data_IF_546286205685
#
_entry.id   IF_546286205685
#
_cell.length_a   1.000
_cell.length_b   1.000
_cell.length_c   1.000
_cell.angle_alpha   90.00
_cell.angle_beta   90.00
_cell.angle_gamma   90.00
#
_symmetry.space_group_name_H-M   'P 1'
#
loop_
_entity.id
_entity.type
_entity.pdbx_description
1 polymer ?
#
# COMPACT_ATOMS: atom_id res chain seq x y z
N UNK A 1 -16.34 -30.55 15.21
CA UNK A 1 -16.33 -30.44 13.59
C UNK A 1 -14.76 -30.64 12.64
N UNK A 2 -15.04 -30.82 11.76
CA UNK A 2 -13.86 -31.23 11.26
C UNK A 2 -12.83 -30.09 10.52
N UNK A 3 -11.39 -30.16 10.93
CA UNK A 3 -10.16 -29.70 9.97
C UNK A 3 -11.01 -28.50 8.86
N UNK A 4 -11.54 -29.06 8.17
CA UNK A 4 -11.34 -29.06 6.36
C UNK A 4 -12.88 -28.05 6.68
N UNK A 5 -13.86 -28.25 7.60
CA UNK A 5 -15.02 -27.55 7.84
C UNK A 5 -14.54 -26.11 8.42
N UNK A 6 -13.75 -26.24 9.36
CA UNK A 6 -13.02 -24.83 10.35
C UNK A 6 -12.61 -24.04 9.29
N UNK A 7 -11.21 -24.68 8.02
CA UNK A 7 -10.28 -23.79 6.91
C UNK A 7 -11.69 -22.87 6.42
N UNK A 8 -12.72 -24.08 5.80
CA UNK A 8 -13.81 -23.24 4.75
C UNK A 8 -14.46 -22.14 5.38
N UNK A 9 -14.85 -22.35 6.71
CA UNK A 9 -15.75 -21.29 7.49
C UNK A 9 -14.60 -20.11 7.76
N UNK A 10 -13.19 -20.30 8.18
CA UNK A 10 -12.71 -19.31 7.89
C UNK A 10 -11.76 -18.28 7.16
N UNK A 11 -11.48 -18.89 5.92
CA UNK A 11 -11.48 -18.58 4.29
C UNK A 11 -13.15 -17.54 3.91
N UNK A 12 -13.86 -18.23 4.13
CA UNK A 12 -15.06 -17.80 3.76
C UNK A 12 -15.75 -16.57 4.40
N UNK A 13 -15.57 -16.50 5.66
CA UNK A 13 -15.78 -15.63 6.98
C UNK A 13 -14.94 -14.20 6.19
N UNK A 14 -13.38 -14.04 5.88
CA UNK A 14 -12.67 -13.25 6.10
C UNK A 14 -12.87 -12.37 4.48
N UNK A 15 -13.34 -13.42 3.48
CA UNK A 15 -13.76 -12.99 2.28
C UNK A 15 -15.13 -12.16 2.32
N UNK A 16 -16.16 -12.70 2.97
CA UNK A 16 -17.47 -11.71 3.09
C UNK A 16 -17.36 -11.08 4.27
N UNK A 17 -16.32 -10.25 5.02
CA UNK A 17 -16.08 -9.51 5.73
C UNK A 17 -15.32 -8.66 4.99
N UNK A 18 -14.29 -8.97 4.30
CA UNK A 18 -14.03 -7.51 3.30
C UNK A 18 -14.68 -6.99 1.75
N UNK A 19 -15.91 -7.94 1.70
CA UNK A 19 -16.81 -8.16 0.60
C UNK A 19 -17.72 -7.53 1.43
N UNK A 20 -18.26 -6.84 2.19
CA UNK A 20 -19.34 -6.11 3.26
C UNK A 20 -18.81 -4.97 3.24
N UNK A 21 -17.51 -4.53 4.08
CA UNK A 21 -16.75 -3.76 3.89
C UNK A 21 -17.18 -2.77 2.80
N UNK A 22 -16.16 -3.45 1.52
CA UNK A 22 -16.45 -3.20 0.17
C UNK A 22 -17.78 -2.28 0.19
N UNK A 23 -18.55 -3.03 0.27
CA UNK A 23 -19.76 -2.54 -0.41
C UNK A 23 -20.67 -1.42 0.74
N UNK A 24 -19.99 -1.35 1.82
CA UNK A 24 -20.35 -0.61 3.30
C UNK A 24 -19.67 1.05 2.55
N UNK A 25 -18.33 0.53 2.22
CA UNK A 25 -17.79 2.03 2.05
C UNK A 25 -17.40 2.29 0.75
N UNK A 26 -18.37 2.18 -0.47
CA UNK A 26 -18.71 2.63 -1.43
C UNK A 26 -18.58 3.78 -1.15
N UNK A 27 -17.75 4.39 -2.05
CA UNK A 27 -17.88 6.04 -2.61
C UNK A 27 -18.83 6.51 -3.62
N UNK A 28 -20.15 7.06 -4.32
CA UNK A 28 -20.44 7.58 -4.77
C UNK A 28 -20.21 8.60 -5.94
N UNK A 29 -19.16 9.55 -5.53
CA UNK A 29 -18.71 10.49 -6.08
C UNK A 29 -17.20 10.52 -7.04
N UNK A 30 -16.50 10.69 -7.94
CA UNK A 30 -15.15 10.57 -8.52
C UNK A 30 -14.56 11.58 -7.53
N UNK A 31 -14.96 12.96 -7.36
CA UNK A 31 -14.15 13.71 -6.37
C UNK A 31 -13.65 13.03 -4.79
N UNK A 32 -14.35 12.50 -4.49
CA UNK A 32 -14.34 11.94 -3.06
C UNK A 32 -13.48 10.83 -2.89
N UNK A 33 -13.39 9.51 -4.35
CA UNK A 33 -12.55 8.48 -4.87
C UNK A 33 -11.15 8.88 -4.88
N UNK A 34 -10.68 10.31 -5.42
CA UNK A 34 -9.55 11.09 -5.81
C UNK A 34 -8.61 11.75 -4.41
N UNK A 35 -9.72 12.23 -3.15
CA UNK A 35 -8.94 13.11 -2.57
C UNK A 35 -9.24 12.17 -1.17
N UNK A 36 -10.46 11.29 -1.17
CA UNK A 36 -10.08 10.44 0.01
C UNK A 36 -11.06 11.48 0.93
N UNK A 37 -11.78 12.68 0.55
CA UNK A 37 -11.86 13.86 1.43
C UNK A 37 -11.30 14.48 2.11
N UNK A 38 -9.81 14.77 1.85
CA UNK A 38 -8.65 15.36 2.80
C UNK A 38 -8.70 15.16 4.30
N UNK A 39 -9.73 14.41 4.75
CA UNK A 39 -9.98 13.34 6.40
C UNK A 39 -9.42 12.53 6.60
N UNK A 40 -8.53 11.81 6.13
CA UNK A 40 -8.16 10.29 6.44
C UNK A 40 -6.94 10.72 7.54
N UNK A 41 -7.16 10.34 8.68
CA UNK A 41 -6.86 10.00 9.74
C UNK A 41 -4.99 9.85 9.46
N UNK A 42 -3.91 10.63 10.49
CA UNK A 42 -2.48 10.20 9.32
C UNK A 42 -2.25 8.66 10.02
N UNK A 43 -2.65 8.39 11.25
CA UNK A 43 -2.50 6.38 11.77
C UNK A 43 -3.16 5.99 10.39
N UNK A 44 -4.28 5.65 10.51
CA UNK A 44 -5.02 5.17 9.37
C UNK A 44 -4.69 5.24 8.03
N UNK A 45 -4.04 6.28 7.18
CA UNK A 45 -2.84 6.33 6.02
C UNK A 45 -1.87 5.29 6.30
N UNK A 46 -1.23 5.66 7.53
CA UNK A 46 -0.24 4.62 8.37
C UNK A 46 -0.41 3.01 8.01
N UNK A 47 -1.37 2.84 8.61
CA UNK A 47 -1.62 1.54 8.27
C UNK A 47 -2.15 0.93 7.37
N UNK A 48 -2.40 1.42 6.20
CA UNK A 48 -2.80 1.48 4.98
C UNK A 48 -1.98 0.71 3.99
N UNK A 49 -0.81 1.98 4.31
CA UNK A 49 0.61 1.84 3.60
C UNK A 49 1.35 0.36 4.12
N UNK A 50 1.27 0.30 5.51
CA UNK A 50 1.52 -0.61 6.19
C UNK A 50 0.84 -2.29 5.32
N UNK A 51 -0.20 -2.24 5.21
CA UNK A 51 -0.99 -3.10 4.82
C UNK A 51 -0.41 -3.52 3.31
N UNK A 52 -0.36 -2.34 2.65
CA UNK A 52 0.08 -2.47 1.26
C UNK A 52 1.80 -3.03 0.82
N UNK A 53 2.16 -2.86 2.28
CA UNK A 53 3.60 -3.70 2.31
C UNK A 53 3.51 -4.86 2.80
N UNK A 54 2.52 -5.13 2.97
CA UNK A 54 2.70 -6.66 3.66
C UNK A 54 1.62 -7.49 2.78
N UNK A 55 2.69 -7.37 1.53
CA UNK A 55 1.66 -8.39 0.15
C UNK A 55 1.54 -9.84 0.55
N UNK A 56 0.10 -10.95 0.38
CA UNK A 56 0.38 -12.34 0.43
C UNK A 56 1.39 -13.08 -0.37
N UNK A 57 2.33 -12.14 -1.62
CA UNK A 57 3.28 -13.27 -2.07
C UNK A 57 4.20 -12.84 -1.07
N UNK A 58 4.41 -11.70 -0.30
CA UNK A 58 5.84 -11.26 0.21
C UNK A 58 5.46 -12.34 1.62
N UNK A 59 4.20 -12.61 2.40
CA UNK A 59 4.50 -13.52 3.50
C UNK A 59 4.33 -14.92 2.89
N UNK A 60 3.95 -15.47 2.09
CA UNK A 60 4.30 -16.75 1.48
C UNK A 60 5.67 -17.33 1.00
N UNK A 61 6.15 -16.17 0.00
CA UNK A 61 7.72 -16.16 0.13
C UNK A 61 8.65 -16.27 1.07
N UNK A 62 8.12 -15.43 2.06
CA UNK A 62 8.79 -15.92 3.18
C UNK A 62 8.92 -17.17 4.35
N UNK A 63 7.94 -17.62 4.67
CA UNK A 63 7.09 -18.95 5.14
C UNK A 63 8.17 -19.65 4.12
N UNK A 64 7.84 -19.98 2.92
CA UNK A 64 8.84 -20.75 2.21
C UNK A 64 10.70 -20.58 2.15
N UNK A 65 11.14 -19.50 2.73
CA UNK A 65 12.69 -19.16 2.57
C UNK A 65 12.75 -19.35 4.16
N UNK A 66 11.86 -19.48 5.07
CA UNK A 66 12.79 -19.74 6.22
C UNK A 66 12.61 -21.73 6.43
N UNK A 67 11.04 -21.95 6.20
CA UNK A 67 11.16 -23.54 5.60
C UNK A 67 12.52 -24.09 5.03
N UNK A 68 13.25 -23.29 4.10
CA UNK A 68 13.97 -24.07 3.43
C UNK A 68 15.40 -23.77 3.90
N UNK A 69 15.36 -22.24 4.46
CA UNK A 69 16.79 -22.17 4.87
C UNK A 69 16.75 -21.36 6.34
N UNK A 70 16.27 -21.78 6.77
CA UNK A 70 16.22 -21.64 8.65
C UNK A 70 16.36 -20.37 9.12
N UNK A 71 17.08 -19.82 10.49
CA UNK A 71 16.68 -19.02 10.83
C UNK A 71 17.87 -17.75 10.08
N UNK A 72 18.59 -18.33 9.78
CA UNK A 72 19.47 -17.07 8.69
C UNK A 72 19.20 -16.64 7.77
N UNK A 73 18.00 -16.95 7.50
CA UNK A 73 16.99 -16.14 6.46
C UNK A 73 16.04 -14.84 7.62
N UNK A 74 16.35 -14.70 8.24
CA UNK A 74 15.78 -13.96 9.68
C UNK A 74 16.17 -12.47 9.42
N UNK A 75 17.63 -12.95 8.81
CA UNK A 75 18.40 -11.48 8.47
C UNK A 75 17.55 -10.44 7.43
N UNK A 76 17.42 -11.40 6.40
CA UNK A 76 16.83 -10.91 5.11
C UNK A 76 15.62 -10.12 5.73
N UNK A 77 14.84 -10.59 6.55
CA UNK A 77 13.55 -9.84 7.44
C UNK A 77 13.94 -8.32 7.52
N UNK A 78 15.10 -8.32 8.65
CA UNK A 78 15.54 -7.41 9.59
C UNK A 78 16.03 -6.26 8.08
N UNK A 79 16.39 -7.04 7.23
CA UNK A 79 17.34 -5.87 6.41
C UNK A 79 15.80 -5.64 5.37
N UNK A 80 15.20 -6.22 5.15
CA UNK A 80 14.04 -5.86 4.14
C UNK A 80 13.18 -4.71 4.95
N UNK A 81 12.66 -5.20 5.97
CA UNK A 81 11.81 -3.93 7.10
C UNK A 81 12.50 -2.68 7.41
N UNK A 82 13.99 -2.70 7.89
CA UNK A 82 15.02 -1.77 8.00
C UNK A 82 14.98 -0.70 6.44
N UNK A 83 14.92 -1.11 5.11
CA UNK A 83 14.69 -0.45 4.27
C UNK A 83 13.64 0.22 3.84
N UNK A 84 12.64 -0.39 4.01
CA UNK A 84 11.46 0.01 4.09
C UNK A 84 10.72 1.23 4.93
N UNK A 85 11.16 1.23 5.87
CA UNK A 85 11.13 2.57 7.69
C UNK A 85 12.14 3.42 6.77
N UNK A 86 13.37 3.15 6.35
CA UNK A 86 14.17 4.14 5.85
C UNK A 86 14.10 4.96 4.88
N UNK A 87 13.66 4.56 3.79
CA UNK A 87 12.80 5.15 2.49
C UNK A 87 11.49 5.55 3.03
N UNK A 88 10.90 5.13 3.66
CA UNK A 88 9.52 5.52 4.02
C UNK A 88 9.95 7.42 5.02
N UNK A 89 11.25 6.98 5.74
CA UNK A 89 11.52 8.39 6.73
C UNK A 89 11.97 9.69 5.77
N UNK A 90 12.92 8.76 4.91
CA UNK A 90 13.63 9.69 3.87
C UNK A 90 12.86 10.20 2.77
N UNK A 91 12.16 9.51 2.15
CA UNK A 91 11.22 10.12 1.20
C UNK A 91 10.14 10.49 1.20
N UNK A 92 9.31 10.16 2.06
CA UNK A 92 8.25 10.69 2.68
C UNK A 92 8.25 12.71 3.11
N UNK A 93 9.54 13.11 3.53
CA UNK A 93 9.32 14.24 4.11
C UNK A 93 10.21 15.45 2.46
N UNK A 94 10.75 14.35 1.86
CA UNK A 94 10.98 15.08 0.53
C UNK A 94 9.90 15.22 -0.80
N UNK A 95 9.20 14.39 -0.87
CA UNK A 95 7.80 14.00 -1.57
C UNK A 95 7.06 15.34 -0.94
N UNK A 96 6.63 15.10 0.55
CA UNK A 96 6.27 16.81 0.85
C UNK A 96 6.10 17.84 0.36
N UNK A 97 7.60 18.40 0.17
CA UNK A 97 8.33 19.46 -0.15
C UNK A 97 8.57 19.61 -1.75
N UNK A 98 8.25 18.59 -2.26
CA UNK A 98 7.64 18.86 -3.43
C UNK A 98 6.70 18.79 -4.25
N UNK A 99 5.72 19.05 -3.41
CA UNK A 99 3.77 19.23 -3.68
C UNK A 99 3.19 18.37 -4.49
N UNK A 100 4.13 16.97 -5.23
CA UNK A 100 3.87 16.41 -5.81
C UNK A 100 3.21 15.13 -5.28
N UNK A 101 2.17 14.73 -4.84
CA UNK A 101 1.64 13.53 -4.35
C UNK A 101 1.24 12.54 -5.18
N UNK A 102 1.07 12.42 -6.42
CA UNK A 102 0.84 11.38 -7.15
C UNK A 102 2.12 11.74 -8.45
N UNK A 103 2.50 10.77 -8.77
CA UNK A 103 3.54 10.13 -10.26
C UNK A 103 3.21 11.18 -11.65
N UNK A 104 1.80 10.60 -11.69
CA UNK A 104 1.15 11.45 -12.59
C UNK A 104 1.11 13.07 -12.77
N UNK A 105 1.57 13.59 -12.00
CA UNK A 105 1.59 15.20 -11.96
C UNK A 105 2.63 15.34 -12.56
N UNK A 106 3.75 14.72 -12.58
CA UNK A 106 4.85 15.30 -12.97
C UNK A 106 4.61 15.22 -14.64
N UNK A 107 4.35 14.69 -15.18
CA UNK A 107 4.41 14.58 -16.45
C UNK A 107 3.05 15.33 -17.33
N UNK A 108 1.60 15.37 -16.65
CA UNK A 108 1.09 16.03 -17.18
C UNK A 108 1.57 17.78 -16.61
N UNK A 109 1.56 18.19 -15.97
CA UNK A 109 2.28 19.92 -15.74
C UNK A 109 3.42 19.86 -15.94
N UNK A 110 4.50 19.18 -16.78
CA UNK A 110 5.59 19.43 -17.45
C UNK A 110 5.45 19.60 -18.91
N UNK A 111 4.01 18.98 -19.71
CA UNK A 111 3.54 18.75 -20.67
C UNK A 111 2.92 20.36 -21.42
N UNK A 112 2.45 21.03 -20.21
CA UNK A 112 1.78 22.38 -20.67
C UNK A 112 2.82 23.31 -20.39
N UNK A 113 3.54 23.44 -19.33
CA UNK A 113 5.00 24.36 -19.27
C UNK A 113 5.88 24.40 -20.04
N UNK A 114 6.36 23.57 -20.92
CA UNK A 114 7.13 23.45 -22.24
C UNK A 114 6.58 23.67 -23.46
N UNK A 115 5.21 23.70 -23.48
CA UNK A 115 4.94 24.38 -24.50
C UNK A 115 4.52 26.15 -24.79
N UNK A 116 4.56 26.73 -23.80
CA UNK A 116 4.72 28.10 -24.23
C UNK A 116 6.05 28.80 -24.12
N UNK A 117 7.49 28.22 -23.83
CA UNK A 117 8.68 28.39 -23.58
C UNK A 117 9.35 28.11 -25.23
N UNK A 118 8.55 27.64 -26.09
CA UNK A 118 9.22 27.44 -27.43
C UNK A 118 7.97 28.13 -28.38
N UNK A 119 7.38 29.33 -28.33
CA UNK A 119 6.79 30.39 -28.83
C UNK A 119 6.81 31.80 -28.22
N UNK A 120 8.17 31.94 -27.47
CA UNK A 120 8.77 33.60 -27.74
C UNK A 120 10.07 32.71 -27.97
#
# INVERSE_FOLDING_TARGET
MSQFAINILFVGASFALYIGIAIWAKVGSTKDFYVAGGGIHPITNGMAIGADWMSAASFISMAGLIAAGGYANSTFLMGWTGGYVLLATLLAPYLRKFGKFTVRNSSATASTANRRAWSR
#
